data_IF_223173115398
#
_entry.id   IF_223173115398
#
_cell.length_a   1.000
_cell.length_b   1.000
_cell.length_c   1.000
_cell.angle_alpha   90.00
_cell.angle_beta   90.00
_cell.angle_gamma   90.00
#
_symmetry.space_group_name_H-M   'P 1'
#
loop_
_entity.id
_entity.type
_entity.pdbx_description
1 polymer ?
#
# COMPACT_ATOMS: atom_id res chain seq x y z
N UNK A 1 -8.62 24.55 -16.65
CA UNK A 1 -7.27 24.20 -16.79
C UNK A 1 -6.81 24.53 -15.20
N UNK A 2 -6.86 25.93 -14.30
CA UNK A 2 -6.35 25.67 -13.01
C UNK A 2 -7.03 24.66 -11.98
N UNK A 3 -7.89 24.13 -11.99
CA UNK A 3 -8.12 22.73 -10.95
C UNK A 3 -7.22 21.97 -11.41
N UNK A 4 -6.85 21.54 -12.65
CA UNK A 4 -6.20 20.16 -12.62
C UNK A 4 -5.22 20.31 -12.36
N UNK A 5 -4.06 21.88 -12.27
CA UNK A 5 -2.60 22.04 -12.06
C UNK A 5 -2.94 21.86 -10.60
N UNK A 6 -4.03 22.51 -9.93
CA UNK A 6 -3.73 22.49 -8.07
C UNK A 6 -4.14 21.46 -7.87
N UNK A 7 -4.55 20.23 -8.46
CA UNK A 7 -4.65 18.91 -8.37
C UNK A 7 -3.23 17.88 -8.69
N UNK A 8 -3.13 18.47 -9.55
CA UNK A 8 -1.23 17.74 -9.97
C UNK A 8 -0.48 18.26 -8.56
N UNK A 9 -0.63 19.41 -8.27
CA UNK A 9 1.02 19.95 -7.25
C UNK A 9 0.23 19.62 -6.34
N UNK A 10 -0.87 19.77 -5.76
CA UNK A 10 -1.27 19.00 -4.33
C UNK A 10 -1.13 17.84 -4.07
N UNK A 11 -1.30 16.72 -5.21
CA UNK A 11 -0.86 15.29 -4.80
C UNK A 11 0.28 14.87 -4.98
N UNK A 12 0.89 15.92 -5.78
CA UNK A 12 2.44 15.94 -6.07
C UNK A 12 3.43 16.00 -4.88
N UNK A 13 2.86 17.53 -4.05
CA UNK A 13 3.37 17.39 -2.62
C UNK A 13 3.09 16.60 -1.58
N UNK A 14 1.44 16.12 -1.65
CA UNK A 14 1.21 14.65 -0.57
C UNK A 14 2.19 13.12 -1.29
N UNK A 15 2.63 13.28 -2.21
CA UNK A 15 3.19 11.78 -3.02
C UNK A 15 4.34 12.27 -2.34
N UNK A 16 5.26 13.65 -2.63
CA UNK A 16 6.87 13.68 -1.90
C UNK A 16 7.08 13.98 -0.65
N UNK A 17 6.14 13.91 0.10
CA UNK A 17 6.34 14.20 1.82
C UNK A 17 5.52 13.27 2.76
N UNK A 18 5.31 11.98 1.83
CA UNK A 18 5.17 11.10 2.84
C UNK A 18 6.07 10.18 3.68
N UNK A 19 5.92 10.26 4.55
CA UNK A 19 6.67 8.83 5.40
C UNK A 19 5.41 8.23 5.82
N UNK A 20 5.89 7.18 6.20
CA UNK A 20 4.94 6.34 7.05
C UNK A 20 3.44 4.95 6.17
N UNK A 21 3.71 5.00 5.00
CA UNK A 21 2.69 4.30 4.18
C UNK A 21 1.35 5.43 4.26
N UNK A 22 0.25 4.36 3.53
CA UNK A 22 -0.95 4.83 2.97
C UNK A 22 -1.78 5.67 3.94
N UNK A 23 -2.08 5.16 5.10
CA UNK A 23 -2.32 5.58 6.43
C UNK A 23 -1.70 7.12 6.65
N UNK A 24 -0.80 7.15 6.85
CA UNK A 24 0.10 8.47 7.33
C UNK A 24 -0.31 9.55 6.49
N UNK A 25 -0.55 8.82 5.28
CA UNK A 25 -0.71 10.21 4.36
C UNK A 25 -2.54 11.01 4.40
N UNK A 26 -3.27 10.54 5.00
CA UNK A 26 -5.07 10.42 5.23
C UNK A 26 -5.04 12.37 5.83
N UNK A 27 -4.70 12.47 6.82
CA UNK A 27 -4.34 14.00 7.54
C UNK A 27 -3.67 14.69 6.92
N UNK A 28 -3.11 14.35 5.94
CA UNK A 28 -2.35 15.42 4.84
C UNK A 28 -3.32 15.47 3.90
N UNK A 29 -4.11 14.30 3.33
CA UNK A 29 -4.93 14.56 2.49
C UNK A 29 -6.13 15.54 2.61
N UNK A 30 -6.51 15.24 3.96
CA UNK A 30 -7.97 16.00 4.59
C UNK A 30 -7.60 17.06 4.35
N UNK A 31 -6.51 17.49 5.44
CA UNK A 31 -5.91 19.30 5.12
C UNK A 31 -6.44 19.74 3.66
N UNK A 32 -5.24 19.57 2.54
CA UNK A 32 -5.49 19.24 1.54
C UNK A 32 -6.69 20.26 0.55
N UNK A 33 -7.44 19.00 0.89
CA UNK A 33 -8.75 18.42 -0.02
C UNK A 33 -9.99 19.88 0.69
N UNK A 34 -10.54 19.23 2.03
CA UNK A 34 -10.77 19.97 2.41
C UNK A 34 -10.59 21.42 3.42
N UNK A 35 -9.62 21.35 3.89
CA UNK A 35 -9.37 22.87 4.66
C UNK A 35 -8.92 23.71 3.60
N UNK A 36 -7.74 23.40 2.68
CA UNK A 36 -6.81 24.14 2.15
C UNK A 36 -8.20 24.64 0.61
N UNK A 37 -8.55 23.71 0.02
CA UNK A 37 -8.74 23.70 -1.19
C UNK A 37 -10.81 23.17 -1.33
N UNK A 38 -11.29 23.06 -0.35
CA UNK A 38 -12.81 22.92 -0.30
C UNK A 38 -13.47 22.13 -1.36
N UNK A 39 -12.56 21.12 -1.91
CA UNK A 39 -13.33 20.42 -3.05
C UNK A 39 -13.74 19.15 -2.74
N UNK A 40 -13.63 18.86 -1.17
CA UNK A 40 -14.98 17.54 -0.71
C UNK A 40 -15.50 18.32 0.59
N UNK A 41 -16.53 18.02 1.38
CA UNK A 41 -17.13 17.98 2.40
C UNK A 41 -16.40 16.77 2.83
N UNK A 42 -16.36 17.11 4.76
CA UNK A 42 -15.57 15.92 5.71
C UNK A 42 -16.67 14.46 5.79
N UNK A 43 -18.24 14.23 5.24
CA UNK A 43 -18.94 13.02 5.09
C UNK A 43 -18.53 12.50 3.65
N UNK A 44 -18.00 13.27 2.80
CA UNK A 44 -17.93 13.19 1.08
C UNK A 44 -16.16 12.10 0.83
N UNK A 45 -15.07 13.39 2.22
CA UNK A 45 -14.12 12.64 2.62
C UNK A 45 -14.15 10.92 2.69
N UNK A 46 -14.97 10.83 3.78
CA UNK A 46 -14.85 9.57 4.52
C UNK A 46 -15.98 8.27 3.31
N UNK A 47 -16.50 8.62 2.55
CA UNK A 47 -17.43 7.90 1.78
C UNK A 47 -15.88 7.83 0.57
N UNK A 48 -15.13 8.49 0.22
CA UNK A 48 -13.56 8.44 -1.04
C UNK A 48 -12.71 7.39 0.28
N UNK A 49 -12.72 7.55 1.41
CA UNK A 49 -11.93 6.88 2.12
C UNK A 49 -12.37 5.46 2.22
N UNK A 50 -13.67 5.19 2.42
CA UNK A 50 -14.49 3.76 2.26
C UNK A 50 -14.29 3.23 1.27
N UNK A 51 -14.52 3.66 -0.14
CA UNK A 51 -14.17 3.21 -1.30
C UNK A 51 -13.02 2.73 -1.40
N UNK A 52 -11.96 3.62 -1.62
CA UNK A 52 -10.66 3.62 -1.51
C UNK A 52 -10.00 2.27 -0.56
N UNK A 53 -10.53 2.22 0.41
CA UNK A 53 -10.12 0.59 1.32
C UNK A 53 -11.24 -0.26 1.08
N UNK A 54 -11.94 -0.65 0.21
CA UNK A 54 -12.83 -1.78 -0.25
C UNK A 54 -11.83 -2.43 -1.76
N UNK A 55 -11.11 -1.36 -2.51
CA UNK A 55 -10.70 -1.07 -3.71
C UNK A 55 -9.27 -1.77 -3.02
N UNK A 56 -8.80 -2.91 -3.96
CA UNK A 56 -7.35 -3.43 -3.91
C UNK A 56 -6.47 -2.41 -4.29
N UNK A 57 -5.61 -2.57 -3.48
CA UNK A 57 -4.27 -1.65 -4.01
C UNK A 57 -3.69 -0.57 -3.05
N UNK A 58 -2.89 0.22 -2.89
CA UNK A 58 -2.60 1.53 -2.35
C UNK A 58 -3.66 2.41 -1.28
N UNK A 59 -4.15 2.32 -0.80
CA UNK A 59 -4.96 3.25 0.33
C UNK A 59 -4.95 4.64 -0.45
N UNK A 60 -3.76 4.92 -0.53
CA UNK A 60 -3.34 6.74 -0.39
C UNK A 60 -3.86 7.08 -1.82
N UNK A 61 -3.56 6.08 -2.85
CA UNK A 61 -3.25 6.24 -4.73
C UNK A 61 -4.87 6.06 -4.48
N UNK A 62 -5.46 5.31 -3.87
CA UNK A 62 -6.75 4.93 -4.16
C UNK A 62 -7.78 6.30 -4.23
N UNK A 63 -7.86 6.71 -2.57
CA UNK A 63 -8.29 7.83 -2.04
C UNK A 63 -8.04 9.16 -3.20
N UNK A 64 -6.67 9.21 -3.88
CA UNK A 64 -6.04 10.43 -4.42
C UNK A 64 -7.37 10.09 -5.91
N UNK A 65 -6.58 8.99 -6.29
CA UNK A 65 -8.57 8.80 -7.48
C UNK A 65 -9.08 9.18 -7.53
N UNK A 66 -9.77 8.66 -6.33
CA UNK A 66 -11.35 8.91 -6.21
C UNK A 66 -11.75 10.54 -5.65
N UNK A 67 -10.53 11.16 -5.01
CA UNK A 67 -11.27 12.88 -4.96
C UNK A 67 -10.62 13.21 -6.46
N UNK A 68 -9.43 12.72 -6.72
CA UNK A 68 -9.62 13.70 -8.06
C UNK A 68 -10.80 13.24 -9.32
N UNK A 69 -11.52 12.21 -9.19
CA UNK A 69 -12.91 11.87 -9.76
C UNK A 69 -14.31 12.86 -9.57
N UNK A 70 -14.02 12.88 -7.83
CA UNK A 70 -15.16 13.74 -7.47
C UNK A 70 -14.89 15.43 -7.73
N UNK A 71 -13.81 16.01 -8.24
CA UNK A 71 -13.63 17.43 -8.14
C UNK A 71 -13.10 17.18 -9.41
N UNK A 72 -12.78 16.40 -10.18
CA UNK A 72 -13.09 17.14 -11.88
C UNK A 72 -13.15 15.62 -12.88
N UNK A 73 -13.76 14.77 -12.72
CA UNK A 73 -14.45 13.36 -12.75
C UNK A 73 -13.20 12.90 -13.74
N UNK A 74 -13.53 11.94 -14.62
CA UNK A 74 -12.20 10.97 -15.66
C UNK A 74 -10.58 11.69 -15.68
N UNK A 75 -10.97 13.05 -16.01
CA UNK A 75 -9.55 14.21 -15.77
C UNK A 75 -8.76 13.98 -14.76
N UNK A 76 -9.69 14.46 -13.54
CA UNK A 76 -9.32 14.69 -12.44
C UNK A 76 -8.32 13.66 -11.68
N UNK A 77 -9.39 12.39 -11.87
CA UNK A 77 -9.01 11.33 -10.77
C UNK A 77 -7.23 10.84 -11.81
N UNK A 78 -7.10 10.84 -13.27
CA UNK A 78 -5.89 10.61 -14.15
C UNK A 78 -4.70 11.63 -13.41
N UNK A 79 -5.36 12.90 -13.41
CA UNK A 79 -3.99 14.11 -12.93
C UNK A 79 -4.12 13.85 -10.93
N UNK A 80 -4.96 13.71 -10.73
CA UNK A 80 -4.02 13.23 -9.32
C UNK A 80 -3.66 12.47 -8.71
N UNK A 81 -3.92 10.88 -9.47
CA UNK A 81 -3.18 9.53 -9.58
C UNK A 81 -2.08 9.95 -10.16
N UNK A 82 -1.74 10.59 -10.90
CA UNK A 82 0.09 10.97 -11.42
C UNK A 82 0.71 11.59 -10.68
N UNK A 83 -0.06 12.84 -10.09
CA UNK A 83 0.35 13.50 -9.16
C UNK A 83 1.08 12.66 -7.77
N UNK A 84 0.03 11.81 -7.20
CA UNK A 84 0.55 11.33 -5.96
C UNK A 84 1.61 10.04 -6.74
N UNK A 85 1.74 9.56 -7.53
CA UNK A 85 2.65 8.37 -8.08
C UNK A 85 4.15 8.85 -8.99
N UNK A 86 4.01 10.32 -9.58
CA UNK A 86 5.10 10.73 -10.08
C UNK A 86 6.54 10.90 -9.12
N UNK A 87 6.31 11.58 -8.03
CA UNK A 87 7.32 11.63 -6.76
C UNK A 87 8.39 10.70 -6.69
N UNK A 88 7.38 9.85 -6.69
CA UNK A 88 8.02 8.47 -6.22
C UNK A 88 8.21 7.53 -7.04
N UNK A 89 7.89 7.66 -8.06
CA UNK A 89 8.63 7.14 -9.33
C UNK A 89 9.59 7.98 -10.02
N UNK A 90 10.01 9.23 -9.91
CA UNK A 90 10.89 9.77 -10.42
C UNK A 90 12.51 10.30 -9.56
N UNK A 91 12.06 9.82 -7.81
CA UNK A 91 13.43 9.04 -6.94
C UNK A 91 13.89 7.83 -7.23
N UNK A 92 12.72 6.86 -7.46
CA UNK A 92 13.21 5.22 -7.52
C UNK A 92 14.02 5.49 -8.98
N UNK A 93 14.03 6.35 -10.06
CA UNK A 93 14.56 6.45 -11.35
C UNK A 93 15.55 7.28 -10.87
N UNK A 94 15.98 8.38 -10.57
CA UNK A 94 17.38 8.95 -9.81
C UNK A 94 18.06 7.45 -9.14
N UNK A 95 17.68 7.13 -8.13
CA UNK A 95 18.62 6.04 -7.38
C UNK A 95 18.76 5.14 -8.14
N UNK A 96 18.17 4.24 -9.19
CA UNK A 96 18.78 3.42 -10.18
C UNK A 96 19.83 3.78 -10.73
N UNK A 97 19.70 5.10 -11.50
CA UNK A 97 20.70 5.76 -12.72
C UNK A 97 21.60 6.16 -11.77
N UNK A 98 21.68 6.23 -10.34
CA UNK A 98 22.89 6.50 -9.47
C UNK A 98 23.72 5.09 -9.27
N UNK A 99 22.59 4.01 -9.19
CA UNK A 99 23.29 2.95 -8.10
C UNK A 99 23.52 1.95 -9.81
N UNK A 100 22.97 2.01 -11.09
CA UNK A 100 23.97 0.87 -11.67
C UNK A 100 25.26 1.63 -11.99
N UNK A 101 25.82 2.42 -11.81
CA UNK A 101 27.36 2.36 -11.71
C UNK A 101 27.87 1.44 -10.55
N UNK A 102 27.10 1.82 -9.35
CA UNK A 102 28.09 1.42 -7.99
C UNK A 102 27.59 -0.79 -7.77
N UNK A 103 26.74 -0.74 -8.81
CA UNK A 103 26.37 -2.77 -8.53
C UNK A 103 27.30 -3.51 -8.93
N UNK A 104 28.77 -3.01 -9.83
CA UNK A 104 29.82 -3.65 -10.13
C UNK A 104 30.24 -4.11 -9.05
N UNK A 105 30.72 -2.81 -7.65
CA UNK A 105 31.37 -3.34 -6.60
C UNK A 105 31.21 -4.22 -5.65
N UNK A 106 32.36 -5.30 -5.26
CA UNK A 106 32.40 -6.02 -4.38
C UNK A 106 31.10 -5.80 -3.03
N UNK A 107 31.45 -4.43 -2.65
CA UNK A 107 30.31 -3.85 -1.94
C UNK A 107 29.46 -4.13 -1.45
N UNK A 108 28.66 -3.19 -2.51
CA UNK A 108 27.03 -3.06 -3.23
C UNK A 108 26.44 -4.42 -2.93
N UNK A 109 27.13 -5.86 -3.26
CA UNK A 109 26.81 -7.36 -3.61
C UNK A 109 27.46 -7.45 -2.06
N UNK A 110 28.00 -7.53 -1.57
CA UNK A 110 27.82 -7.50 0.13
C UNK A 110 26.38 -6.97 0.91
N UNK A 111 26.38 -5.26 0.39
CA UNK A 111 25.02 -4.77 1.07
C UNK A 111 23.78 -5.81 0.90
N UNK A 112 23.50 -6.16 -0.15
CA UNK A 112 22.59 -6.77 -0.84
C UNK A 112 22.27 -8.25 -0.18
N UNK A 113 23.57 -8.81 -0.36
CA UNK A 113 23.30 -10.36 0.39
C UNK A 113 23.23 -10.07 1.92
N UNK A 114 23.27 -8.78 2.87
CA UNK A 114 22.92 -8.90 3.82
C UNK A 114 21.29 -8.43 3.83
N UNK A 115 21.14 -7.61 3.45
CA UNK A 115 19.72 -7.11 3.40
C UNK A 115 18.59 -8.12 3.36
N UNK A 116 18.81 -9.27 2.32
CA UNK A 116 17.96 -10.22 1.80
C UNK A 116 17.20 -11.26 3.49
N UNK A 117 18.76 -11.23 4.26
CA UNK A 117 18.43 -12.29 5.72
C UNK A 117 17.52 -11.31 6.74
N UNK A 118 18.29 -9.89 6.68
CA UNK A 118 17.24 -9.25 7.83
C UNK A 118 16.24 -9.16 7.03
N UNK A 119 15.79 -8.44 5.99
CA UNK A 119 14.48 -8.73 5.56
C UNK A 119 13.61 -10.10 5.93
N UNK A 120 13.90 -11.34 5.62
CA UNK A 120 13.69 -12.18 6.43
C UNK A 120 13.30 -12.47 7.88
N UNK A 121 14.16 -11.89 8.39
CA UNK A 121 13.94 -11.91 9.79
C UNK A 121 13.37 -10.89 10.62
N UNK A 122 12.73 -9.96 9.62
CA UNK A 122 11.89 -8.61 9.96
C UNK A 122 10.39 -9.80 9.68
N UNK A 123 10.14 -9.82 8.18
CA UNK A 123 9.01 -10.97 8.05
C UNK A 123 8.83 -11.97 9.16
N UNK A 124 9.63 -12.58 9.70
CA UNK A 124 9.54 -13.75 10.67
C UNK A 124 9.09 -13.30 12.04
N UNK A 125 9.68 -11.97 12.38
CA UNK A 125 9.64 -11.34 13.31
C UNK A 125 7.67 -11.30 13.58
N UNK A 126 7.35 -10.41 12.57
CA UNK A 126 5.93 -9.84 12.08
C UNK A 126 5.19 -11.12 12.45
N UNK A 127 5.33 -12.62 11.66
CA UNK A 127 4.57 -13.83 11.52
C UNK A 127 4.87 -14.01 13.09
N UNK A 128 6.12 -14.14 13.96
CA UNK A 128 5.55 -14.37 15.46
C UNK A 128 4.95 -13.68 16.15
N UNK A 129 4.96 -12.28 16.27
CA UNK A 129 4.26 -11.46 16.83
C UNK A 129 2.50 -11.78 16.72
N UNK A 130 1.85 -11.53 15.47
CA UNK A 130 0.69 -11.82 15.21
C UNK A 130 0.42 -13.20 15.33
N UNK A 131 1.17 -14.46 14.81
CA UNK A 131 0.75 -15.67 15.35
C UNK A 131 0.76 -15.86 16.53
N UNK A 132 1.64 -15.09 17.76
CA UNK A 132 1.25 -15.29 19.23
C UNK A 132 -0.14 -14.89 19.87
N UNK A 133 -0.68 -14.30 18.63
CA UNK A 133 -2.06 -13.37 19.05
C UNK A 133 -3.29 -14.07 18.78
N UNK A 134 -2.76 -14.90 17.19
CA UNK A 134 -3.90 -15.62 16.72
C UNK A 134 -4.16 -16.85 16.70
N UNK A 135 -3.01 -17.54 16.94
CA UNK A 135 -2.82 -19.25 17.03
C UNK A 135 -3.10 -19.57 18.69
N UNK A 136 -4.39 -19.04 18.91
CA UNK A 136 -4.99 -19.48 20.61
C UNK A 136 -5.27 -20.53 20.62
N UNK A 137 -6.25 -21.00 19.61
CA UNK A 137 -7.04 -22.76 19.71
C UNK A 137 -6.15 -23.43 18.49
N UNK A 138 -6.12 -24.88 18.80
CA UNK A 138 -6.29 -25.70 18.00
C UNK A 138 -6.62 -25.65 16.76
N UNK A 139 -7.92 -25.29 15.94
CA UNK A 139 -8.67 -25.14 15.31
C UNK A 139 -7.77 -24.41 14.18
N UNK A 140 -7.16 -22.88 15.08
CA UNK A 140 -6.22 -21.98 14.31
C UNK A 140 -5.03 -22.39 13.44
N UNK A 141 -4.54 -23.27 14.35
CA UNK A 141 -3.23 -24.02 14.03
C UNK A 141 -3.76 -25.21 12.98
N UNK A 142 -4.73 -25.71 13.00
CA UNK A 142 -4.57 -26.48 11.78
C UNK A 142 -5.28 -25.75 10.52
N UNK A 143 -5.84 -24.62 10.62
CA UNK A 143 -6.14 -23.79 9.58
C UNK A 143 -4.60 -23.20 8.81
N UNK A 144 -3.92 -22.36 9.77
CA UNK A 144 -2.87 -22.28 9.57
C UNK A 144 -1.49 -23.48 8.78
N UNK A 145 -1.67 -24.47 9.24
CA UNK A 145 -0.52 -25.52 8.77
C UNK A 145 -1.12 -25.59 7.25
N UNK A 146 -2.69 -25.79 7.42
CA UNK A 146 -3.33 -26.42 6.03
C UNK A 146 -3.01 -25.13 4.94
N UNK A 147 -2.93 -23.93 5.52
CA UNK A 147 -2.91 -23.04 4.22
C UNK A 147 -1.46 -23.18 4.02
N UNK A 148 -0.65 -23.48 4.93
CA UNK A 148 1.10 -23.16 4.65
C UNK A 148 1.40 -24.23 3.84
N UNK A 149 0.82 -25.69 4.06
CA UNK A 149 1.01 -26.62 2.83
C UNK A 149 0.47 -26.22 1.59
N UNK A 150 -0.47 -26.04 1.55
CA UNK A 150 -1.55 -25.59 -0.04
C UNK A 150 -0.50 -24.49 -0.64
N UNK A 151 0.60 -23.52 0.12
CA UNK A 151 0.72 -22.66 -0.54
C UNK A 151 2.30 -22.97 -0.81
N UNK A 152 2.90 -24.39 0.07
CA UNK A 152 4.42 -24.30 -0.40
C UNK A 152 4.23 -25.73 -1.49
N UNK A 153 3.11 -26.28 -0.88
CA UNK A 153 3.56 -27.70 -1.89
C UNK A 153 2.13 -27.59 -3.05
N UNK A 154 1.11 -27.02 -2.84
CA UNK A 154 -0.03 -26.67 -3.84
C UNK A 154 0.09 -26.21 -5.16
N UNK A 155 1.06 -25.52 -4.97
CA UNK A 155 1.11 -24.37 -6.01
C UNK A 155 0.25 -23.32 -6.18
N UNK A 156 -1.03 -23.50 -5.30
CA UNK A 156 -2.11 -22.05 -5.33
C UNK A 156 -1.80 -21.16 -5.14
N UNK A 157 -2.28 -20.35 -5.92
CA UNK A 157 -2.32 -18.77 -5.74
C UNK A 157 -3.14 -18.48 -4.25
N UNK A 158 -2.37 -17.39 -3.84
CA UNK A 158 -2.45 -17.25 -2.23
C UNK A 158 -4.46 -16.65 -1.79
N UNK A 159 -4.98 -16.07 -3.05
CA UNK A 159 -6.51 -15.61 -3.15
C UNK A 159 -7.12 -16.96 -3.07
N UNK A 160 -7.02 -17.99 -3.35
CA UNK A 160 -8.23 -19.07 -3.14
C UNK A 160 -7.61 -19.51 -1.77
N UNK A 161 -6.16 -20.06 -0.99
CA UNK A 161 -5.98 -20.30 -0.36
C UNK A 161 -6.30 -19.27 1.26
N UNK A 162 -6.76 -18.17 0.98
CA UNK A 162 -6.92 -16.90 1.89
C UNK A 162 -8.74 -16.82 2.00
N UNK A 163 -9.52 -17.49 0.88
CA UNK A 163 -10.81 -17.66 0.83
C UNK A 163 -11.13 -18.97 1.63
N UNK A 164 -10.46 -20.51 1.37
CA UNK A 164 -10.74 -21.50 2.33
C UNK A 164 -10.55 -21.46 3.81
N UNK A 165 -9.28 -20.68 3.90
CA UNK A 165 -8.80 -20.54 5.36
C UNK A 165 -9.97 -19.69 6.07
N UNK A 166 -10.59 -18.66 5.47
CA UNK A 166 -11.87 -17.68 6.11
C UNK A 166 -13.24 -18.45 5.98
N UNK A 167 -13.60 -19.45 5.33
CA UNK A 167 -14.64 -20.67 5.26
C UNK A 167 -14.34 -21.27 6.07
N UNK A 168 -13.34 -22.50 6.63
CA UNK A 168 -12.69 -23.11 7.28
C UNK A 168 -12.74 -22.40 8.90
N UNK A 169 -12.43 -21.07 8.64
CA UNK A 169 -12.61 -20.16 10.47
C UNK A 169 -14.20 -20.17 10.39
N UNK A 170 -14.56 -19.78 9.62
CA UNK A 170 -16.06 -19.85 9.82
C UNK A 170 -17.04 -20.72 10.35
N UNK A 171 -16.79 -21.80 9.90
CA UNK A 171 -17.11 -22.65 9.81
C UNK A 171 -16.66 -24.24 11.19
N UNK A 172 -15.88 -23.19 11.63
CA UNK A 172 -15.12 -24.04 12.68
C UNK A 172 -14.89 -23.34 13.89
N UNK A 173 -15.43 -22.23 13.77
CA UNK A 173 -16.03 -21.06 15.26
C UNK A 173 -17.19 -21.39 15.50
#
# INVERSE_FOLDING_TARGET
MAVFVKLFFTFFKIGAFTFGGGYAMLPLIQVEVIDTHGWLALNEFIEVIAIAEMTPGPVAINAATFIGYRTAVFFGALVATLGVVLPSFLIILIIVRLFTGLTKSPWTKGIFTGIKPAVIGLIGLALWRVGSVTLTDYKAVLIFLGALVLLLKGRLHPIPVLILAGLSGLLLT
#
